data_IF_204201982060
#
_entry.id   IF_204201982060
#
_cell.length_a   1.000
_cell.length_b   1.000
_cell.length_c   1.000
_cell.angle_alpha   90.00
_cell.angle_beta   90.00
_cell.angle_gamma   90.00
#
_symmetry.space_group_name_H-M   'P 1'
#
loop_
_entity.id
_entity.type
_entity.pdbx_description
1 polymer ?
#
# COMPACT_ATOMS: atom_id res chain seq x y z
N UNK A 1 28.92 -67.50 -22.97
CA UNK A 1 27.45 -66.64 -23.00
C UNK A 1 27.57 -66.63 -21.52
N UNK A 2 28.12 -65.52 -21.38
CA UNK A 2 27.17 -65.05 -19.87
C UNK A 2 26.80 -63.77 -20.02
N UNK A 3 25.42 -63.60 -19.45
CA UNK A 3 24.30 -62.88 -20.39
C UNK A 3 24.63 -61.47 -19.17
N UNK A 4 24.56 -60.89 -19.46
CA UNK A 4 24.12 -59.22 -18.69
C UNK A 4 22.87 -59.18 -18.00
N UNK A 5 22.78 -59.11 -16.41
CA UNK A 5 21.37 -58.63 -15.84
C UNK A 5 21.58 -57.61 -15.27
N UNK A 6 22.20 -56.26 -15.83
CA UNK A 6 22.04 -54.93 -14.99
C UNK A 6 20.38 -54.42 -14.78
N UNK A 7 20.07 -54.72 -13.46
CA UNK A 7 19.09 -54.43 -13.43
C UNK A 7 18.84 -52.82 -12.96
N UNK A 8 18.53 -52.00 -14.14
CA UNK A 8 18.26 -50.53 -14.21
C UNK A 8 16.80 -50.69 -13.44
N UNK A 9 17.35 -50.01 -12.35
CA UNK A 9 16.35 -49.48 -11.20
C UNK A 9 15.97 -48.01 -11.59
N UNK A 10 15.22 -48.25 -12.88
CA UNK A 10 14.22 -46.59 -13.21
C UNK A 10 13.51 -46.29 -12.44
N UNK A 11 14.30 -45.82 -10.94
CA UNK A 11 13.86 -44.77 -10.05
C UNK A 11 13.20 -43.99 -11.10
N UNK A 12 11.45 -43.80 -11.31
CA UNK A 12 10.71 -43.04 -11.35
C UNK A 12 11.00 -41.16 -10.73
N UNK A 13 11.77 -40.65 -10.89
CA UNK A 13 12.69 -39.68 -10.65
C UNK A 13 11.12 -38.83 -11.21
N UNK A 14 10.36 -38.86 -10.11
CA UNK A 14 8.91 -37.27 -10.72
C UNK A 14 9.49 -35.87 -10.66
N UNK A 15 10.51 -35.33 -11.65
CA UNK A 15 11.20 -34.26 -11.39
C UNK A 15 10.08 -33.28 -11.61
N UNK A 16 9.37 -32.72 -10.58
CA UNK A 16 8.34 -31.66 -10.89
C UNK A 16 9.11 -30.23 -11.21
N UNK A 17 9.13 -30.18 -12.74
CA UNK A 17 9.32 -28.91 -13.33
C UNK A 17 8.55 -27.82 -13.33
N UNK A 18 9.62 -26.61 -12.49
CA UNK A 18 9.07 -25.09 -12.49
C UNK A 18 8.85 -24.80 -13.96
N UNK A 19 7.47 -24.36 -14.34
CA UNK A 19 7.24 -23.71 -15.84
C UNK A 19 8.01 -22.26 -15.51
N UNK A 20 7.78 -21.43 -14.55
CA UNK A 20 8.02 -20.19 -14.17
C UNK A 20 8.80 -20.05 -12.82
N UNK A 21 9.53 -19.06 -13.24
CA UNK A 21 9.97 -18.58 -11.88
C UNK A 21 9.43 -16.89 -11.71
N UNK A 22 9.10 -16.63 -10.52
CA UNK A 22 8.96 -15.20 -10.19
C UNK A 22 10.48 -14.10 -9.21
N UNK A 23 11.31 -15.13 -9.52
CA UNK A 23 12.13 -14.39 -8.69
C UNK A 23 12.88 -13.40 -9.62
N UNK A 24 12.94 -13.94 -10.74
CA UNK A 24 13.37 -12.60 -11.57
C UNK A 24 12.44 -12.22 -12.59
N UNK A 25 11.11 -12.19 -12.06
CA UNK A 25 10.33 -11.14 -12.51
C UNK A 25 10.60 -9.69 -12.58
N UNK A 26 11.04 -9.19 -13.22
CA UNK A 26 11.76 -7.56 -12.97
C UNK A 26 10.32 -6.88 -12.74
N UNK A 27 9.59 -7.22 -12.78
CA UNK A 27 8.19 -6.11 -12.38
C UNK A 27 7.19 -6.72 -11.53
N UNK A 28 7.28 -6.64 -10.07
CA UNK A 28 6.66 -6.96 -8.99
C UNK A 28 5.36 -6.42 -9.31
N UNK A 29 3.69 -7.07 -8.92
CA UNK A 29 2.37 -6.80 -9.33
C UNK A 29 2.50 -4.88 -7.85
N UNK A 30 2.11 -4.21 -9.29
CA UNK A 30 1.60 -2.49 -8.43
C UNK A 30 0.63 -2.18 -7.94
N UNK A 31 -0.62 -2.85 -8.29
CA UNK A 31 -1.74 -2.11 -8.37
C UNK A 31 -3.01 -3.26 -7.48
N UNK A 32 -2.75 -2.63 -5.99
CA UNK A 32 -3.08 -3.23 -4.75
C UNK A 32 -4.04 -2.05 -4.65
N UNK A 33 -4.94 -2.03 -5.63
CA UNK A 33 -6.12 -0.99 -5.37
C UNK A 33 -5.85 0.47 -4.67
N UNK A 34 -6.63 0.85 -3.44
CA UNK A 34 -6.37 1.45 -2.84
C UNK A 34 -5.17 1.54 -1.51
N UNK A 35 -4.43 0.94 -2.05
CA UNK A 35 -3.28 0.37 -1.11
C UNK A 35 -1.85 0.08 -1.73
N UNK A 36 -2.42 1.00 -3.02
CA UNK A 36 -0.89 0.57 -3.88
C UNK A 36 -0.20 1.71 -3.55
N UNK A 37 1.38 1.36 -3.05
CA UNK A 37 1.69 2.64 -2.75
C UNK A 37 2.01 3.99 -3.53
N UNK A 38 2.32 5.12 -3.16
CA UNK A 38 2.13 6.30 -4.02
C UNK A 38 2.94 6.52 -5.03
N UNK A 39 4.67 6.41 -4.16
CA UNK A 39 5.99 6.20 -4.76
C UNK A 39 6.10 5.43 -6.22
N UNK A 40 4.77 4.25 -6.01
CA UNK A 40 4.78 3.40 -7.19
C UNK A 40 4.36 3.53 -8.18
N UNK A 41 3.29 4.41 -8.24
CA UNK A 41 2.60 4.93 -9.52
C UNK A 41 2.74 6.18 -9.82
N UNK A 42 2.87 7.15 -9.11
CA UNK A 42 2.97 8.73 -8.99
C UNK A 42 3.82 9.11 -10.05
N UNK A 43 3.15 10.25 -10.63
CA UNK A 43 3.83 10.88 -11.92
C UNK A 43 4.87 11.85 -11.18
N UNK A 44 5.15 13.16 -11.67
CA UNK A 44 5.92 14.10 -11.16
C UNK A 44 5.03 15.20 -11.59
N UNK A 45 4.94 15.92 -10.47
CA UNK A 45 4.03 17.01 -10.48
C UNK A 45 4.83 18.01 -11.31
N UNK A 46 6.15 18.21 -10.63
CA UNK A 46 6.85 19.20 -11.61
C UNK A 46 6.75 19.14 -13.07
N UNK A 47 6.68 17.70 -13.86
CA UNK A 47 6.24 17.64 -15.07
C UNK A 47 4.83 18.22 -15.76
N UNK A 48 3.98 18.79 -14.23
CA UNK A 48 2.81 18.86 -14.68
C UNK A 48 2.59 20.54 -15.48
N UNK A 49 1.69 20.51 -15.85
CA UNK A 49 1.08 21.98 -17.20
C UNK A 49 0.98 23.16 -16.34
N UNK A 50 1.22 23.07 -14.92
CA UNK A 50 0.59 23.91 -13.97
C UNK A 50 1.37 25.67 -14.24
N UNK A 51 2.74 25.50 -15.07
CA UNK A 51 3.40 26.77 -15.46
C UNK A 51 2.94 27.12 -17.09
N UNK A 52 2.13 27.97 -16.89
CA UNK A 52 1.50 28.72 -17.53
C UNK A 52 2.38 30.03 -17.91
N UNK A 53 2.37 30.82 -19.40
CA UNK A 53 3.64 31.30 -19.51
C UNK A 53 3.17 33.12 -19.10
N UNK A 54 3.61 33.41 -18.17
CA UNK A 54 3.60 35.36 -17.97
C UNK A 54 2.79 35.17 -16.94
N UNK A 55 2.18 33.68 -16.26
CA UNK A 55 1.70 33.34 -15.00
C UNK A 55 2.37 33.45 -13.21
N UNK A 56 1.72 33.48 -12.18
CA UNK A 56 2.73 32.92 -11.35
C UNK A 56 1.48 32.63 -10.22
N UNK A 57 1.52 31.81 -9.92
CA UNK A 57 0.45 30.98 -8.62
C UNK A 57 0.53 31.89 -7.53
N UNK A 58 -0.63 32.14 -7.05
CA UNK A 58 -0.74 33.98 -6.08
C UNK A 58 -1.17 32.51 -4.63
N UNK A 59 -1.80 31.50 -4.82
CA UNK A 59 -2.14 30.95 -3.95
C UNK A 59 -2.29 28.91 -3.98
N UNK A 60 -2.57 28.08 -3.54
CA UNK A 60 -2.71 26.49 -3.42
C UNK A 60 -3.81 25.93 -2.45
N UNK A 61 -4.34 25.26 -2.83
CA UNK A 61 -5.27 24.32 -2.15
C UNK A 61 -4.81 22.91 -2.14
N UNK A 62 -5.13 22.12 -1.54
CA UNK A 62 -4.70 20.74 -1.78
C UNK A 62 -5.69 19.56 -0.52
N UNK A 63 -5.96 18.62 -1.19
CA UNK A 63 -6.78 17.60 -0.23
C UNK A 63 -5.96 16.40 -0.55
N UNK A 64 -4.94 16.08 0.52
CA UNK A 64 -4.06 15.08 -0.03
C UNK A 64 -4.44 14.03 1.00
N UNK A 65 -4.84 12.41 0.95
CA UNK A 65 -4.85 11.67 1.50
C UNK A 65 -3.44 11.56 2.30
N UNK A 66 -4.05 10.55 3.69
CA UNK A 66 -2.85 10.09 4.31
C UNK A 66 -2.30 9.53 3.89
N UNK A 67 -0.34 9.09 4.20
CA UNK A 67 0.54 8.49 3.66
C UNK A 67 0.05 6.55 3.90
N UNK A 68 0.91 5.69 3.21
CA UNK A 68 0.44 4.26 3.73
C UNK A 68 0.60 3.87 5.31
N UNK A 69 -0.26 3.29 5.87
CA UNK A 69 -0.80 2.93 6.94
C UNK A 69 -0.38 1.40 7.37
N UNK A 70 -0.92 0.81 8.09
CA UNK A 70 -0.73 -0.13 8.83
C UNK A 70 -2.19 -0.84 8.86
N UNK A 71 -2.59 -2.35 8.50
CA UNK A 71 -4.04 -2.16 8.22
C UNK A 71 -4.51 -2.05 9.49
N UNK A 72 -6.22 -2.25 9.25
CA UNK A 72 -6.87 -2.20 10.54
C UNK A 72 -6.89 -3.61 11.50
N UNK A 73 -7.53 -3.99 12.25
CA UNK A 73 -7.42 -5.16 13.51
C UNK A 73 -7.80 -5.88 13.00
N UNK A 74 -9.59 -6.23 12.23
CA UNK A 74 -9.48 -7.47 11.46
C UNK A 74 -9.06 -7.88 10.43
N UNK A 75 -8.02 -6.51 9.45
CA UNK A 75 -7.17 -7.23 8.26
C UNK A 75 -5.96 -7.68 8.58
N UNK A 76 -5.50 -7.02 9.82
CA UNK A 76 -4.49 -7.82 10.44
C UNK A 76 -4.49 -8.96 11.15
N UNK A 77 -5.19 -9.20 11.79
CA UNK A 77 -5.74 -10.43 11.99
C UNK A 77 -5.45 -11.40 10.86
N UNK A 78 -6.41 -11.34 10.12
CA UNK A 78 -6.71 -12.18 8.52
C UNK A 78 -5.13 -12.50 8.20
N UNK A 79 -4.56 -11.38 7.99
CA UNK A 79 -3.30 -11.51 7.28
C UNK A 79 -2.00 -12.05 8.33
N UNK A 80 -2.20 -11.67 9.84
CA UNK A 80 -1.30 -12.81 10.44
C UNK A 80 -1.75 -14.29 10.01
N UNK A 81 -3.18 -14.41 10.23
CA UNK A 81 -3.81 -16.55 10.20
C UNK A 81 -3.00 -16.81 8.51
N UNK A 82 -3.13 -16.19 7.47
CA UNK A 82 -2.58 -16.91 6.39
C UNK A 82 -1.42 -16.64 6.05
N UNK A 83 -0.09 -16.26 7.38
CA UNK A 83 0.92 -16.26 6.98
C UNK A 83 1.49 -18.39 7.13
N UNK A 84 0.74 -19.02 7.57
CA UNK A 84 0.57 -19.93 7.40
C UNK A 84 1.14 -20.82 5.85
N UNK A 85 0.15 -20.13 5.51
CA UNK A 85 0.30 -20.48 3.29
C UNK A 85 1.88 -20.17 3.07
N UNK A 86 2.83 -19.76 3.62
CA UNK A 86 4.50 -19.87 3.07
C UNK A 86 4.75 -21.29 3.90
N UNK A 87 4.62 -21.71 5.29
CA UNK A 87 4.87 -23.25 5.74
C UNK A 87 4.49 -24.19 5.01
N UNK A 88 3.51 -23.71 4.37
CA UNK A 88 2.63 -24.88 3.42
C UNK A 88 3.28 -24.79 2.07
N UNK A 89 3.73 -23.65 1.47
CA UNK A 89 4.90 -23.96 0.32
C UNK A 89 5.98 -24.40 0.47
N UNK A 90 6.40 -23.58 1.57
CA UNK A 90 7.74 -24.58 1.43
C UNK A 90 7.57 -26.16 2.30
N UNK A 91 7.07 -26.55 2.96
CA UNK A 91 6.53 -28.12 3.22
C UNK A 91 6.16 -28.87 1.92
N UNK A 92 5.72 -28.07 0.99
CA UNK A 92 5.41 -29.28 -0.68
C UNK A 92 6.47 -28.94 -1.00
N UNK A 93 7.51 -28.04 -1.12
CA UNK A 93 8.02 -27.73 -1.97
C UNK A 93 9.19 -28.85 -1.37
N UNK A 94 9.54 -29.02 -0.12
CA UNK A 94 10.67 -29.96 0.40
C UNK A 94 10.02 -31.79 0.27
N UNK A 95 8.49 -31.73 -0.36
CA UNK A 95 8.25 -33.38 -0.13
C UNK A 95 8.43 -33.43 -2.01
N UNK A 96 8.73 -32.54 -2.88
CA UNK A 96 8.81 -32.63 -4.10
C UNK A 96 7.08 -32.54 -4.82
N UNK A 97 6.72 -31.45 -4.28
CA UNK A 97 4.98 -31.18 -4.45
C UNK A 97 4.78 -29.99 -4.82
N UNK A 98 5.84 -29.26 -5.32
CA UNK A 98 5.85 -27.69 -5.45
C UNK A 98 5.91 -27.01 -6.72
N UNK A 99 4.98 -26.59 -7.62
CA UNK A 99 5.86 -25.73 -8.98
C UNK A 99 6.57 -24.72 -9.22
N UNK A 100 6.56 -24.09 -8.00
CA UNK A 100 7.38 -23.09 -8.17
C UNK A 100 8.84 -23.37 -7.58
N UNK A 101 9.72 -22.30 -8.58
CA UNK A 101 10.99 -22.71 -8.61
C UNK A 101 11.61 -22.39 -7.55
N UNK A 102 13.36 -23.45 -6.69
CA UNK A 102 13.76 -23.29 -5.34
C UNK A 102 14.24 -21.84 -5.02
N UNK A 103 14.37 -20.66 -5.77
CA UNK A 103 14.80 -19.21 -5.76
C UNK A 103 13.50 -18.62 -5.19
N UNK A 104 11.90 -18.78 -5.72
CA UNK A 104 10.75 -18.63 -5.25
C UNK A 104 10.87 -19.10 -3.65
N UNK A 105 11.15 -19.90 -3.04
CA UNK A 105 10.75 -20.75 -2.22
C UNK A 105 11.75 -20.43 -1.09
N UNK A 106 12.99 -20.28 -2.07
CA UNK A 106 14.03 -19.73 -0.76
C UNK A 106 13.46 -18.26 -0.46
N UNK A 107 13.12 -17.49 -0.92
CA UNK A 107 12.75 -16.11 -1.37
C UNK A 107 11.28 -16.31 -0.27
N UNK A 108 10.76 -17.24 -0.13
CA UNK A 108 9.56 -17.09 0.98
C UNK A 108 10.03 -17.34 2.20
N UNK A 109 10.96 -18.54 2.13
CA UNK A 109 11.63 -18.70 3.72
C UNK A 109 12.67 -17.76 4.02
N UNK A 110 13.42 -16.92 3.42
CA UNK A 110 13.95 -16.08 3.92
C UNK A 110 13.04 -15.07 4.06
N UNK A 111 11.56 -14.51 3.58
CA UNK A 111 10.88 -13.57 4.18
C UNK A 111 10.60 -13.76 5.53
N UNK A 112 10.56 -12.21 5.95
CA UNK A 112 10.51 -11.93 7.64
C UNK A 112 9.29 -10.73 7.47
N UNK A 113 8.38 -11.21 8.49
CA UNK A 113 7.23 -10.41 8.56
C UNK A 113 7.55 -9.31 9.12
N UNK A 114 7.15 -8.15 9.01
CA UNK A 114 7.16 -6.88 10.01
C UNK A 114 6.22 -6.77 11.30
N UNK A 115 6.52 -7.01 12.32
CA UNK A 115 5.29 -7.59 13.35
C UNK A 115 4.55 -6.19 13.85
N UNK A 116 5.58 -4.73 13.60
CA UNK A 116 5.00 -3.85 14.17
C UNK A 116 3.74 -3.57 12.81
N UNK A 117 3.67 -4.28 11.70
CA UNK A 117 2.14 -3.83 11.21
C UNK A 117 1.44 -4.31 11.32
N UNK A 118 1.52 -5.62 12.56
CA UNK A 118 0.12 -5.72 13.42
C UNK A 118 -0.37 -5.51 14.88
N UNK A 119 1.01 -5.24 15.45
CA UNK A 119 0.84 -4.48 16.40
C UNK A 119 0.38 -2.73 16.54
N UNK A 120 0.74 -2.49 15.52
CA UNK A 120 0.16 -0.72 15.79
C UNK A 120 -0.66 -0.68 14.70
N UNK A 121 -2.19 -1.34 14.83
CA UNK A 121 -3.16 -1.10 13.68
C UNK A 121 -3.68 0.60 13.35
N UNK A 122 -4.05 0.74 12.41
CA UNK A 122 -3.96 2.18 12.18
C UNK A 122 -3.15 3.03 11.44
N UNK A 123 -2.32 3.05 12.64
CA UNK A 123 -0.93 3.48 12.61
C UNK A 123 -0.63 4.17 10.79
N UNK A 124 0.04 5.18 11.03
CA UNK A 124 0.80 5.83 9.69
C UNK A 124 2.34 4.98 10.14
N UNK A 125 3.04 4.19 8.64
CA UNK A 125 3.89 3.36 8.59
C UNK A 125 5.27 4.85 8.25
N UNK A 126 6.44 3.94 8.66
CA UNK A 126 7.48 5.07 8.27
C UNK A 126 7.55 5.29 6.38
N UNK A 127 6.94 4.92 5.55
CA UNK A 127 6.90 5.23 4.14
C UNK A 127 6.13 5.70 4.21
N UNK A 128 4.83 5.78 4.83
CA UNK A 128 3.79 6.67 4.74
C UNK A 128 3.96 8.19 5.26
N UNK A 129 5.33 8.67 6.14
CA UNK A 129 5.58 9.39 6.72
C UNK A 129 6.56 10.35 5.20
N UNK A 130 7.34 9.20 5.06
CA UNK A 130 8.41 9.74 3.67
C UNK A 130 7.56 10.03 2.59
N UNK A 131 6.24 9.66 2.10
CA UNK A 131 5.72 9.86 1.00
C UNK A 131 4.50 11.53 1.19
N UNK A 132 4.41 11.36 2.34
CA UNK A 132 3.82 12.84 2.91
C UNK A 132 4.73 14.06 2.78
N UNK A 133 6.07 13.89 3.15
CA UNK A 133 7.12 14.61 3.09
C UNK A 133 7.81 14.74 1.74
N UNK A 134 7.50 13.84 1.12
CA UNK A 134 8.03 13.57 -0.61
C UNK A 134 6.88 14.13 -0.94
N UNK A 135 5.83 14.30 -1.28
CA UNK A 135 4.58 15.19 -1.31
C UNK A 135 5.07 17.04 -1.08
N UNK A 136 5.30 17.47 0.00
CA UNK A 136 5.81 18.14 0.19
C UNK A 136 6.81 18.91 -0.06
N UNK A 137 7.83 18.08 -0.33
CA UNK A 137 9.15 18.21 -0.92
C UNK A 137 8.77 19.14 -2.51
N UNK A 138 8.07 18.09 -3.19
CA UNK A 138 7.68 18.25 -4.80
C UNK A 138 6.83 19.57 -4.66
N UNK A 139 5.99 20.02 -3.81
CA UNK A 139 4.94 21.09 -3.40
C UNK A 139 6.25 22.18 -4.01
N UNK A 140 7.17 22.30 -2.51
CA UNK A 140 7.66 23.64 -2.71
C UNK A 140 8.93 23.66 -3.69
N UNK A 141 9.25 22.66 -4.52
CA UNK A 141 9.98 22.78 -6.22
C UNK A 141 9.22 23.33 -7.23
N UNK A 142 7.85 23.00 -7.62
CA UNK A 142 6.86 23.07 -7.92
C UNK A 142 6.64 24.61 -8.22
N UNK A 143 6.23 25.28 -6.55
CA UNK A 143 6.03 26.07 -6.76
C UNK A 143 7.07 27.16 -6.09
N UNK A 144 8.12 27.50 -5.95
CA UNK A 144 9.15 27.80 -5.34
C UNK A 144 9.21 29.32 -4.90
N UNK A 145 8.39 30.27 -6.05
CA UNK A 145 8.33 31.79 -5.31
C UNK A 145 6.84 31.84 -4.52
N UNK A 146 6.08 30.81 -4.22
CA UNK A 146 5.00 31.05 -3.32
C UNK A 146 5.29 30.06 -2.24
N UNK A 147 5.77 28.98 -2.13
CA UNK A 147 6.48 28.30 -0.99
C UNK A 147 7.53 28.40 -0.62
N UNK A 148 8.70 29.13 -1.27
CA UNK A 148 10.39 29.39 -0.42
C UNK A 148 10.47 29.80 0.91
N UNK A 149 9.93 30.77 1.05
CA UNK A 149 9.20 32.17 2.37
C UNK A 149 8.61 31.88 3.02
N UNK A 150 7.85 30.62 3.53
CA UNK A 150 6.53 30.65 3.98
C UNK A 150 7.00 30.99 5.66
N UNK A 151 5.89 32.02 5.78
CA UNK A 151 5.88 32.53 7.67
C UNK A 151 5.05 31.70 7.98
N UNK A 152 4.80 32.05 9.59
CA UNK A 152 3.82 31.28 10.41
C UNK A 152 2.19 31.89 9.63
N UNK A 153 1.72 30.56 9.65
CA UNK A 153 0.22 31.54 9.13
C UNK A 153 -0.11 31.88 7.78
N UNK A 154 0.85 31.85 6.95
CA UNK A 154 0.79 32.10 5.59
C UNK A 154 -0.23 30.79 4.87
N UNK A 155 -0.33 29.45 5.59
CA UNK A 155 -1.10 28.53 5.00
C UNK A 155 -2.25 28.13 6.48
N UNK A 156 -2.83 27.38 6.08
CA UNK A 156 -3.53 26.39 6.86
C UNK A 156 -3.39 25.02 6.56
N UNK A 157 -2.74 24.54 7.26
CA UNK A 157 -2.41 22.82 7.53
C UNK A 157 -3.75 22.12 8.60
N UNK A 158 -5.21 21.96 7.89
CA UNK A 158 -5.65 21.45 9.01
C UNK A 158 -5.76 19.59 8.70
N UNK A 159 -5.37 18.61 9.25
CA UNK A 159 -5.68 16.99 9.68
C UNK A 159 -7.05 17.10 9.63
N UNK A 160 -7.52 15.90 9.07
CA UNK A 160 -8.87 15.17 9.43
C UNK A 160 -8.62 14.02 10.65
N UNK A 161 -9.64 13.97 11.41
CA UNK A 161 -9.78 12.89 12.62
C UNK A 161 -9.06 11.63 12.45
N UNK A 162 -7.99 11.56 13.68
CA UNK A 162 -7.22 10.40 13.37
C UNK A 162 -5.24 10.80 13.69
N UNK A 163 -4.84 10.46 14.48
CA UNK A 163 -3.50 10.32 15.04
C UNK A 163 -2.77 10.30 13.07
N UNK A 164 -3.19 9.01 12.22
CA UNK A 164 -2.13 8.84 10.99
C UNK A 164 -2.31 10.11 10.01
N UNK A 165 -3.61 10.94 10.25
CA UNK A 165 -4.08 12.09 9.26
C UNK A 165 -3.14 13.14 9.64
N UNK A 166 -2.85 13.51 11.13
CA UNK A 166 -1.89 14.78 11.82
C UNK A 166 -0.06 14.62 11.11
N UNK A 167 0.03 12.90 11.51
CA UNK A 167 1.32 12.35 11.46
C UNK A 167 1.60 12.77 9.96
N UNK A 168 0.94 12.63 8.90
CA UNK A 168 0.76 12.84 7.35
C UNK A 168 0.50 14.49 6.83
N UNK A 169 -0.11 15.16 7.57
CA UNK A 169 0.15 16.57 7.53
C UNK A 169 1.37 17.03 8.58
N UNK A 170 1.56 16.12 9.42
CA UNK A 170 3.27 16.59 10.10
C UNK A 170 4.34 16.04 8.60
N UNK A 171 4.46 15.13 8.17
CA UNK A 171 5.37 14.62 7.39
C UNK A 171 4.89 15.56 5.98
N UNK A 172 4.20 16.05 5.37
CA UNK A 172 3.55 16.94 4.45
C UNK A 172 4.45 18.47 4.77
N UNK A 173 4.35 18.80 6.05
CA UNK A 173 4.70 20.46 6.36
C UNK A 173 6.32 20.34 6.88
N UNK A 174 7.16 19.07 7.15
CA UNK A 174 8.75 18.72 6.91
C UNK A 174 8.54 18.62 5.84
N UNK A 175 8.76 18.67 4.53
CA UNK A 175 8.50 18.05 3.50
C UNK A 175 8.89 19.84 2.45
N UNK A 176 8.33 20.54 2.78
CA UNK A 176 7.62 22.43 2.50
C UNK A 176 9.36 22.84 3.33
N UNK A 177 9.72 22.40 4.28
CA UNK A 177 11.30 22.57 4.98
C UNK A 177 11.11 23.89 5.61
N UNK A 178 9.64 23.84 6.70
CA UNK A 178 9.64 25.14 7.38
C UNK A 178 8.97 24.58 8.72
N UNK A 179 9.77 24.49 9.98
CA UNK A 179 9.16 23.43 11.20
C UNK A 179 8.25 24.32 12.27
N UNK A 180 8.40 25.49 11.57
CA UNK A 180 7.57 26.86 12.27
C UNK A 180 5.94 26.60 11.70
N UNK A 181 5.68 26.32 10.60
CA UNK A 181 4.22 26.24 10.21
C UNK A 181 3.47 25.66 11.19
N UNK A 182 2.36 26.28 11.60
CA UNK A 182 1.29 25.81 12.46
C UNK A 182 0.35 24.57 11.49
N UNK A 183 0.26 23.54 12.15
CA UNK A 183 -0.93 22.50 11.76
C UNK A 183 -1.97 22.88 12.89
N UNK A 184 -2.97 22.88 12.32
CA UNK A 184 -4.45 22.76 13.45
C UNK A 184 -4.08 21.67 14.05
N UNK A 185 -4.54 21.64 15.10
CA UNK A 185 -4.98 19.83 16.02
C UNK A 185 -5.92 19.16 15.19
N UNK A 186 -5.56 18.02 15.07
CA UNK A 186 -6.72 17.01 15.03
C UNK A 186 -8.39 17.49 15.72
N UNK A 187 -9.40 17.41 14.70
CA UNK A 187 -10.28 17.50 15.43
C UNK A 187 -10.93 16.00 16.09
N UNK A 188 -11.76 16.03 17.08
CA UNK A 188 -11.94 14.62 17.96
C UNK A 188 -12.87 14.54 16.87
N UNK A 189 -14.44 15.25 16.43
CA UNK A 189 -15.15 14.32 15.73
C UNK A 189 -14.98 14.73 14.09
N UNK A 190 -15.70 13.70 13.00
CA UNK A 190 -15.88 14.35 11.47
C UNK A 190 -16.45 15.42 11.36
N UNK A 191 -15.49 15.66 10.09
CA UNK A 191 -16.44 17.66 9.53
C UNK A 191 -16.50 17.22 8.52
N UNK A 192 -16.50 18.42 7.91
CA UNK A 192 -16.27 18.63 5.93
C UNK A 192 -14.86 18.15 5.55
N UNK A 193 -14.05 17.37 5.84
CA UNK A 193 -12.92 15.95 5.37
C UNK A 193 -13.67 15.01 5.33
N UNK A 194 -14.41 14.75 6.13
CA UNK A 194 -14.92 13.26 6.29
C UNK A 194 -16.59 13.64 6.46
N UNK A 195 -17.66 14.08 5.27
CA UNK A 195 -18.80 14.36 5.53
C UNK A 195 -19.62 13.03 5.14
N UNK A 196 -19.03 12.10 4.77
CA UNK A 196 -19.33 10.52 4.63
C UNK A 196 -20.21 9.88 5.91
N UNK A 197 -19.33 10.45 6.68
CA UNK A 197 -19.08 9.88 8.34
C UNK A 197 -20.65 10.42 9.43
N UNK A 198 -21.13 11.90 8.78
CA UNK A 198 -22.01 12.25 9.83
C UNK A 198 -23.63 12.13 8.92
N UNK A 199 -23.08 11.96 7.34
CA UNK A 199 -24.57 11.62 6.35
C UNK A 199 -24.93 10.79 6.80
N UNK A 200 -26.43 10.71 7.20
CA UNK A 200 -27.66 9.53 7.78
C UNK A 200 -27.80 8.86 6.86
N UNK A 201 -28.02 9.35 5.47
CA UNK A 201 -28.25 8.97 4.03
C UNK A 201 -27.38 7.75 3.60
N UNK A 202 -26.13 8.08 3.92
CA UNK A 202 -24.88 7.52 3.19
C UNK A 202 -24.67 6.58 4.20
N UNK A 203 -24.67 6.99 5.47
CA UNK A 203 -24.98 5.74 6.28
C UNK A 203 -25.60 4.54 6.61
N UNK A 204 -27.02 5.06 5.99
CA UNK A 204 -28.29 3.89 5.44
C UNK A 204 -27.77 3.16 4.67
N UNK A 205 -27.81 4.57 3.52
CA UNK A 205 -28.13 3.69 1.94
C UNK A 205 -27.00 3.26 1.50
N UNK A 206 -25.83 3.15 1.91
CA UNK A 206 -24.64 2.83 0.80
C UNK A 206 -23.40 2.20 2.26
N UNK A 207 -23.21 2.47 3.29
CA UNK A 207 -22.58 1.79 4.41
C UNK A 207 -23.13 1.01 5.13
N UNK A 208 -24.23 1.12 5.39
CA UNK A 208 -25.04 -0.18 5.77
C UNK A 208 -25.78 -0.81 5.03
N UNK A 209 -25.75 -0.90 3.90
CA UNK A 209 -26.57 -1.37 3.04
C UNK A 209 -26.03 -2.49 2.58
N UNK A 210 -26.47 -4.13 2.51
CA UNK A 210 -25.24 -5.07 1.89
C UNK A 210 -25.35 -5.46 0.32
N UNK A 211 -26.77 -4.70 0.05
CA UNK A 211 -26.87 -4.32 -1.78
C UNK A 211 -25.27 -3.58 -2.38
N UNK A 212 -24.56 -2.79 -1.81
CA UNK A 212 -23.49 -2.27 -1.95
C UNK A 212 -22.45 -3.53 -2.05
N UNK A 213 -22.61 -4.35 -1.35
CA UNK A 213 -21.70 -5.59 -1.80
C UNK A 213 -21.77 -6.47 -2.78
N UNK A 214 -23.28 -5.91 -3.19
CA UNK A 214 -23.44 -7.92 -4.69
C UNK A 214 -22.71 -7.96 -5.32
N UNK A 215 -22.11 -7.20 -5.98
CA UNK A 215 -21.24 -7.42 -6.93
C UNK A 215 -20.01 -8.25 -6.77
N UNK A 216 -19.73 -7.39 -5.37
CA UNK A 216 -18.26 -8.29 -4.84
C UNK A 216 -18.81 -10.00 -4.30
N UNK A 217 -19.89 -9.68 -3.65
CA UNK A 217 -20.57 -11.31 -3.58
C UNK A 217 -21.01 -12.38 -4.62
N UNK A 218 -21.44 -11.68 -5.38
CA UNK A 218 -21.42 -12.85 -7.20
C UNK A 218 -20.25 -13.36 -7.45
N UNK A 219 -18.99 -11.97 -7.48
CA UNK A 219 -17.75 -12.52 -7.94
C UNK A 219 -17.20 -13.43 -7.15
N UNK A 220 -17.40 -13.58 -5.76
CA UNK A 220 -16.73 -14.15 -4.93
C UNK A 220 -17.52 -15.25 -4.73
N UNK A 221 -18.85 -15.71 -5.33
CA UNK A 221 -19.54 -16.80 -5.51
C UNK A 221 -18.46 -17.53 -6.96
N UNK A 222 -18.34 -16.87 -7.94
CA UNK A 222 -18.13 -17.35 -9.39
C UNK A 222 -16.97 -18.43 -9.36
N UNK A 223 -17.04 -19.29 -10.87
CA UNK A 223 -15.89 -20.03 -10.98
C UNK A 223 -14.65 -19.61 -10.91
N UNK A 224 -14.42 -18.22 -11.20
CA UNK A 224 -13.04 -17.48 -11.52
C UNK A 224 -12.48 -17.06 -10.37
N UNK A 225 -13.13 -17.01 -9.30
CA UNK A 225 -13.07 -16.83 -7.43
C UNK A 225 -12.11 -17.81 -6.79
N UNK A 226 -12.64 -18.98 -7.22
CA UNK A 226 -12.63 -20.37 -6.77
C UNK A 226 -11.35 -20.67 -7.14
N UNK A 227 -11.04 -20.58 -8.63
CA UNK A 227 -9.64 -20.96 -9.62
C UNK A 227 -8.68 -20.81 -8.84
#
# INVERSE_FOLDING_TARGET
MKLLFTVLAICSIQTVRSSFCFWNTGCPYKYFSNKTPYNSVRGDIRDSVVKLTGCEPVSIWGLIRHGQRNPGVEFGKHMKESLVIKDYVVSSYKKGKCSLCAQDVENLLKWQVDNEMFEKPYQLTKEGYQESKGIGRRFKEAFPKLLAKLEQNDYLFRPAHGDWMADSAKGFVQGLGNKLLTIQPEKNESDILSPYDTCSKYLTDVKGNPETYAESVQYMSSSEYLA
#
